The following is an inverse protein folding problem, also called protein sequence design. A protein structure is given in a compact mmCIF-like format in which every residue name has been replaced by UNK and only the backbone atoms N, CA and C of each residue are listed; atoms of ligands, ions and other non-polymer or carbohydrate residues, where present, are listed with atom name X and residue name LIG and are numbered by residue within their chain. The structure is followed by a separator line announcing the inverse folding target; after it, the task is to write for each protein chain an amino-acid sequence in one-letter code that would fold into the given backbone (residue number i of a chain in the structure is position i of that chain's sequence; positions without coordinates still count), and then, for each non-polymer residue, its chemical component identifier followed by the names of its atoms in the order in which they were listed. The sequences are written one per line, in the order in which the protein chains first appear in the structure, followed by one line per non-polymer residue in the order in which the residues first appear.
data_IF_309483064129
#
_entry.id   IF_309483064129
#
_cell.length_a   1.000
_cell.length_b   1.000
_cell.length_c   1.000
_cell.angle_alpha   90.00
_cell.angle_beta   90.00
_cell.angle_gamma   90.00
#
_symmetry.space_group_name_H-M   'P 1'
#
loop_
_entity.id
_entity.type
_entity.pdbx_description
1 polymer ?
#
# COMPACT_ATOMS: atom_id res chain seq x y z
N UNK A 1 61.52 -13.96 37.45
CA UNK A 1 60.36 -13.80 36.58
C UNK A 1 60.20 -15.09 35.42
N UNK A 2 59.55 -15.94 35.79
CA UNK A 2 58.10 -15.77 35.92
C UNK A 2 57.33 -14.62 34.81
N UNK A 3 56.68 -15.53 33.75
CA UNK A 3 55.29 -15.66 33.92
C UNK A 3 54.97 -16.17 32.29
N UNK A 4 55.80 -17.30 32.02
CA UNK A 4 54.73 -18.88 32.31
C UNK A 4 53.87 -18.35 30.65
N UNK A 5 53.91 -19.08 29.76
CA UNK A 5 54.10 -20.42 30.22
C UNK A 5 53.54 -21.50 30.80
N UNK A 6 52.60 -21.40 30.95
CA UNK A 6 51.45 -22.77 31.51
C UNK A 6 50.27 -22.69 30.63
N UNK A 7 50.35 -23.61 29.77
CA UNK A 7 49.74 -25.23 29.48
C UNK A 7 48.58 -25.09 29.85
N UNK A 8 47.74 -25.19 28.84
CA UNK A 8 47.39 -26.03 28.03
C UNK A 8 47.67 -27.85 28.62
N UNK A 9 46.75 -28.20 29.18
CA UNK A 9 46.05 -29.52 30.23
C UNK A 9 46.09 -29.27 31.43
N UNK A 10 44.94 -29.29 32.22
CA UNK A 10 44.65 -29.67 33.06
C UNK A 10 43.15 -30.25 33.02
N UNK A 11 42.45 -31.57 32.59
CA UNK A 11 41.53 -32.03 32.87
C UNK A 11 40.08 -31.56 31.96
N UNK A 12 40.29 -32.49 30.89
CA UNK A 12 40.05 -33.78 30.82
C UNK A 12 38.40 -34.37 31.51
N UNK A 13 37.74 -34.50 30.84
CA UNK A 13 35.98 -34.70 31.48
C UNK A 13 35.34 -34.56 30.38
N UNK A 14 34.88 -35.47 29.39
CA UNK A 14 33.78 -35.27 28.70
C UNK A 14 32.70 -35.74 29.57
N UNK A 15 31.39 -34.92 29.21
CA UNK A 15 30.30 -34.99 29.89
C UNK A 15 29.32 -34.26 28.97
N UNK A 16 28.40 -34.63 28.00
CA UNK A 16 27.60 -34.64 27.16
C UNK A 16 26.47 -34.23 27.83
N UNK A 17 25.53 -33.14 27.73
CA UNK A 17 24.27 -32.43 28.10
C UNK A 17 23.89 -32.16 27.39
N UNK A 18 22.39 -32.10 27.11
CA UNK A 18 21.75 -32.28 25.96
C UNK A 18 21.44 -30.92 24.87
N UNK A 19 21.50 -30.86 23.66
CA UNK A 19 21.16 -29.62 23.22
C UNK A 19 19.49 -29.18 23.55
N UNK A 20 19.67 -28.20 24.63
CA UNK A 20 18.33 -27.23 24.33
C UNK A 20 17.57 -26.55 22.98
N UNK A 21 16.91 -27.03 22.80
CA UNK A 21 16.48 -26.58 21.47
C UNK A 21 15.49 -25.25 21.63
N UNK A 22 16.91 -24.90 20.63
CA UNK A 22 16.60 -23.16 20.81
C UNK A 22 15.25 -23.05 18.87
N UNK A 23 14.32 -23.47 19.74
CA UNK A 23 12.71 -23.58 18.94
C UNK A 23 12.34 -21.77 19.03
N UNK A 24 13.80 -20.89 18.11
CA UNK A 24 13.17 -19.83 17.48
C UNK A 24 11.89 -19.91 16.26
N UNK A 25 10.77 -19.70 16.10
CA UNK A 25 10.22 -19.96 15.17
C UNK A 25 10.66 -18.94 13.86
N UNK A 26 10.68 -19.95 12.88
CA UNK A 26 11.24 -19.35 11.42
C UNK A 26 10.79 -17.97 11.11
N UNK A 27 11.12 -17.28 11.02
CA UNK A 27 10.24 -15.76 10.65
C UNK A 27 9.64 -15.90 9.80
N UNK A 28 7.97 -16.20 9.48
CA UNK A 28 7.54 -16.07 8.57
C UNK A 28 7.59 -15.22 6.92
N UNK A 29 7.85 -15.99 5.87
CA UNK A 29 8.41 -15.50 4.66
C UNK A 29 8.03 -14.16 4.39
N UNK A 30 8.90 -13.14 4.36
CA UNK A 30 8.14 -12.02 4.49
C UNK A 30 7.40 -11.50 2.21
N UNK A 31 6.63 -10.96 2.56
CA UNK A 31 5.13 -11.02 1.57
C UNK A 31 6.37 -10.79 0.22
N UNK A 32 5.94 -11.02 -1.13
CA UNK A 32 6.15 -10.34 -2.14
C UNK A 32 5.63 -8.63 -2.41
N UNK A 33 5.90 -7.98 -3.14
CA UNK A 33 5.89 -6.74 -3.62
C UNK A 33 4.42 -6.75 -3.60
N UNK A 34 3.60 -7.66 -4.89
CA UNK A 34 2.57 -7.87 -5.68
C UNK A 34 1.16 -8.45 -4.15
N UNK A 35 1.64 -9.24 -3.17
CA UNK A 35 1.26 -9.67 -1.63
C UNK A 35 1.08 -8.78 -1.04
N UNK A 36 1.99 -7.69 -0.99
CA UNK A 36 1.71 -6.86 -0.35
C UNK A 36 0.72 -5.76 -0.91
N UNK A 37 0.86 -5.26 -2.24
CA UNK A 37 -0.11 -4.66 -2.87
C UNK A 37 -1.62 -5.33 -2.65
N UNK A 38 -2.06 -6.79 -3.24
CA UNK A 38 -2.89 -7.10 -2.88
C UNK A 38 -4.02 -7.27 -1.48
N UNK A 39 -2.73 -7.59 -0.39
CA UNK A 39 -3.63 -7.09 0.76
C UNK A 39 -3.94 -6.15 1.03
N UNK A 40 -3.10 -4.95 0.94
CA UNK A 40 -3.53 -3.38 1.00
C UNK A 40 -4.74 -3.21 0.24
N UNK A 41 -5.07 -3.57 -0.86
CA UNK A 41 -5.96 -3.51 -1.98
C UNK A 41 -6.86 -4.18 -0.82
N UNK A 42 -7.09 -5.05 -0.48
CA UNK A 42 -8.56 -6.40 0.33
C UNK A 42 -8.63 -5.86 1.69
N UNK A 43 -7.80 -5.50 2.24
CA UNK A 43 -7.62 -4.07 3.41
C UNK A 43 -8.99 -2.86 3.22
N UNK A 44 -7.99 -2.18 2.26
CA UNK A 44 -9.11 -0.99 2.27
C UNK A 44 -10.43 -1.08 1.93
N UNK A 45 -10.66 -1.97 0.59
CA UNK A 45 -12.12 -2.84 0.30
C UNK A 45 -12.80 -3.06 1.62
N UNK A 46 -12.63 -3.89 2.88
CA UNK A 46 -12.79 -4.28 3.57
C UNK A 46 -13.52 -2.91 4.39
N UNK A 47 -12.00 -2.22 5.10
CA UNK A 47 -12.28 -0.73 5.50
C UNK A 47 -13.54 0.25 5.40
N UNK A 48 -13.36 0.15 3.57
CA UNK A 48 -14.90 0.85 3.00
C UNK A 48 -16.06 0.49 3.34
N UNK A 49 -16.09 -0.89 3.20
CA UNK A 49 -17.62 -1.54 3.10
C UNK A 49 -17.63 -1.65 4.89
N UNK A 50 -17.04 -1.61 5.51
CA UNK A 50 -17.63 -1.55 7.15
C UNK A 50 -18.07 -0.41 7.38
N UNK A 51 -17.01 0.74 7.06
CA UNK A 51 -17.90 2.21 6.60
C UNK A 51 -18.75 2.79 6.23
N UNK A 52 -19.08 2.15 5.03
CA UNK A 52 -20.44 1.86 4.21
C UNK A 52 -21.67 1.10 5.09
N UNK A 53 -21.40 0.26 5.68
CA UNK A 53 -22.34 -0.49 6.92
C UNK A 53 -22.54 -0.46 7.77
N UNK A 54 -21.90 0.44 8.24
CA UNK A 54 -21.88 0.45 10.24
C UNK A 54 -21.96 2.42 10.25
N UNK A 55 -21.28 3.27 9.39
CA UNK A 55 -20.21 4.47 9.89
C UNK A 55 -21.78 5.54 9.66
N UNK A 56 -22.39 6.42 11.08
CA UNK A 56 -23.30 7.33 11.06
C UNK A 56 -23.74 8.22 9.63
N UNK A 57 -22.08 8.90 9.26
CA UNK A 57 -22.19 9.40 7.93
C UNK A 57 -21.94 8.39 6.60
N UNK A 58 -22.59 7.13 6.68
CA UNK A 58 -22.38 6.87 5.55
C UNK A 58 -23.61 7.49 4.23
N UNK A 59 -23.17 7.13 3.04
CA UNK A 59 -24.45 8.15 2.42
C UNK A 59 -25.36 6.31 1.74
N UNK A 60 -25.35 4.82 2.03
CA UNK A 60 -26.28 4.76 2.00
C UNK A 60 -27.34 4.43 2.90
N UNK A 61 -28.31 4.12 2.18
CA UNK A 61 -29.75 4.92 3.02
C UNK A 61 -29.99 3.60 3.61
N UNK A 62 -30.18 2.36 2.84
CA UNK A 62 -30.80 0.99 3.45
C UNK A 62 -29.26 0.01 3.77
N UNK A 63 -29.08 0.17 4.67
CA UNK A 63 -27.56 -0.43 5.17
C UNK A 63 -27.89 -1.85 5.81
N UNK A 64 -29.21 -2.24 5.99
CA UNK A 64 -29.56 -3.62 6.42
C UNK A 64 -29.15 -4.82 4.83
N UNK A 65 -29.37 -4.06 4.25
CA UNK A 65 -29.25 -4.97 2.66
C UNK A 65 -28.31 -4.81 2.48
N UNK A 66 -27.10 -3.95 2.63
CA UNK A 66 -25.80 -3.49 2.24
C UNK A 66 -24.88 -4.95 2.47
N UNK A 67 -24.64 -5.52 1.24
CA UNK A 67 -23.97 -6.87 1.18
C UNK A 67 -22.25 -6.39 1.01
N UNK A 68 -22.01 -4.99 0.48
CA UNK A 68 -20.59 -4.81 0.53
C UNK A 68 -20.52 -4.07 -1.39
N UNK A 69 -19.66 -3.02 -1.43
CA UNK A 69 -19.53 -3.07 -2.91
C UNK A 69 -18.69 -4.35 -4.24
N UNK A 70 -19.29 -4.30 -5.10
CA UNK A 70 -19.24 -4.86 -6.47
C UNK A 70 -17.43 -4.30 -6.95
N UNK A 71 -16.86 -5.19 -6.62
CA UNK A 71 -14.95 -5.06 -6.65
C UNK A 71 -14.49 -6.04 -7.80
N UNK A 72 -13.55 -5.40 -8.42
CA UNK A 72 -12.57 -7.00 -9.51
C UNK A 72 -11.83 -7.03 -8.81
N UNK A 73 -11.24 -8.16 -8.95
CA UNK A 73 -9.91 -9.11 -8.18
C UNK A 73 -8.99 -7.94 -7.97
N UNK A 74 -7.94 -7.74 -6.97
CA UNK A 74 -6.79 -6.61 -7.29
C UNK A 74 -5.87 -7.47 -8.27
N UNK A 75 -5.33 -6.91 -9.15
CA UNK A 75 -4.87 -7.53 -10.33
C UNK A 75 -3.29 -6.29 -10.45
N UNK A 76 -1.99 -6.71 -10.22
CA UNK A 76 -0.91 -6.44 -10.08
C UNK A 76 -0.59 -5.45 -11.36
N UNK A 77 -1.11 -6.76 -12.27
CA UNK A 77 -0.83 -5.85 -13.94
C UNK A 77 -1.29 -4.32 -14.06
N UNK A 78 -2.63 -4.08 -13.19
CA UNK A 78 -2.88 -2.64 -13.28
C UNK A 78 -1.90 -1.35 -12.80
N UNK A 79 -0.67 -1.78 -11.55
CA UNK A 79 -0.41 -0.94 -11.20
C UNK A 79 0.83 -0.68 -11.63
N UNK A 80 0.46 0.87 -12.48
CA UNK A 80 1.66 0.78 -13.14
C UNK A 80 2.85 2.08 -12.29
N UNK A 81 3.67 2.56 -12.85
CA UNK A 81 4.56 3.54 -12.43
C UNK A 81 4.87 3.73 -13.47
N UNK A 82 4.41 5.38 -13.75
CA UNK A 82 4.36 5.61 -14.99
C UNK A 82 4.90 7.44 -15.17
N UNK A 83 5.77 7.72 -15.84
CA UNK A 83 6.56 9.49 -15.72
C UNK A 83 5.74 10.52 -15.81
N UNK A 84 5.42 11.04 -14.52
CA UNK A 84 4.49 12.66 -15.42
C UNK A 84 5.19 13.81 -15.98
N UNK A 85 4.58 13.52 -17.61
CA UNK A 85 4.64 15.05 -18.54
C UNK A 85 4.25 15.91 -17.56
N UNK A 86 4.94 17.22 -17.30
CA UNK A 86 4.39 17.97 -16.79
C UNK A 86 3.78 19.21 -17.75
N UNK A 87 2.71 19.72 -17.44
CA UNK A 87 2.07 20.50 -17.68
C UNK A 87 2.95 22.04 -18.36
N UNK A 88 2.95 22.24 -19.32
CA UNK A 88 3.82 23.47 -20.27
C UNK A 88 3.61 24.76 -19.17
N UNK A 89 2.33 24.69 -18.84
CA UNK A 89 1.92 26.16 -18.44
C UNK A 89 0.47 25.71 -17.37
N UNK A 90 0.77 26.66 -16.13
CA UNK A 90 0.02 26.46 -15.07
C UNK A 90 -1.77 26.34 -15.26
N UNK A 91 -2.49 26.17 -15.11
CA UNK A 91 -3.46 26.01 -15.26
C UNK A 91 -4.27 25.27 -13.69
N UNK A 92 -4.80 26.52 -13.33
CA UNK A 92 -6.04 26.30 -12.33
C UNK A 92 -7.37 26.05 -13.26
N UNK A 93 -8.20 24.92 -12.79
CA UNK A 93 -9.37 24.65 -13.74
C UNK A 93 -10.38 24.65 -11.77
N UNK A 94 -11.56 25.41 -12.34
CA UNK A 94 -12.96 24.82 -11.60
C UNK A 94 -13.73 24.11 -11.61
N UNK A 95 -13.93 22.75 -11.10
CA UNK A 95 -14.90 21.70 -11.27
C UNK A 95 -15.85 22.42 -10.37
N UNK A 96 -16.86 22.24 -10.77
CA UNK A 96 -18.24 22.26 -10.10
C UNK A 96 -18.85 20.96 -9.59
N UNK A 97 -18.83 20.33 -8.21
CA UNK A 97 -19.24 19.56 -7.97
C UNK A 97 -20.93 18.74 -7.74
N UNK A 98 -21.41 17.82 -7.81
CA UNK A 98 -23.01 17.46 -7.37
C UNK A 98 -23.24 18.57 -6.23
N UNK A 99 -22.71 18.53 -5.26
CA UNK A 99 -23.33 19.59 -4.10
C UNK A 99 -23.63 20.90 -4.42
N UNK A 100 -23.14 21.38 -5.72
CA UNK A 100 -23.40 22.88 -6.49
C UNK A 100 -22.13 23.68 -5.35
N UNK A 101 -20.56 22.74 -4.86
CA UNK A 101 -19.77 23.52 -4.29
C UNK A 101 -18.64 24.02 -5.26
N UNK A 102 -17.76 24.61 -5.72
CA UNK A 102 -16.56 25.04 -6.33
C UNK A 102 -15.39 24.20 -6.02
N UNK A 103 -14.62 23.32 -6.66
CA UNK A 103 -13.43 22.94 -6.30
C UNK A 103 -12.22 23.39 -7.06
N UNK A 104 -11.42 24.03 -6.97
CA UNK A 104 -10.16 24.46 -7.48
C UNK A 104 -8.65 22.94 -7.52
N UNK A 105 -8.52 23.08 -8.86
CA UNK A 105 -7.51 22.15 -9.07
C UNK A 105 -6.15 23.20 -10.12
N UNK A 106 -4.87 22.46 -9.87
CA UNK A 106 -4.02 23.37 -10.39
C UNK A 106 -3.89 22.01 -11.46
N UNK A 107 -3.50 21.80 -12.77
CA UNK A 107 -3.03 20.98 -13.85
C UNK A 107 -2.04 20.65 -13.23
N UNK A 108 -1.25 19.50 -13.08
CA UNK A 108 0.35 18.99 -13.07
C UNK A 108 0.90 18.47 -14.24
N UNK A 109 0.14 18.09 -14.96
CA UNK A 109 0.73 17.46 -16.33
C UNK A 109 -0.27 16.22 -16.66
N UNK A 110 0.19 15.01 -17.57
CA UNK A 110 -0.49 13.79 -18.24
C UNK A 110 0.53 13.15 -18.13
N UNK A 111 -0.26 11.84 -17.72
CA UNK A 111 0.39 10.34 -17.82
C UNK A 111 0.00 9.76 -19.17
N UNK A 112 0.82 9.09 -20.22
CA UNK A 112 0.33 8.54 -20.90
C UNK A 112 0.85 6.68 -20.89
N UNK A 113 -0.32 5.68 -21.13
CA UNK A 113 0.20 4.24 -20.43
C UNK A 113 -0.81 3.81 -21.69
N UNK A 114 -0.42 2.02 -21.58
CA UNK A 114 -1.08 1.06 -22.23
C UNK A 114 -1.70 0.30 -21.64
N UNK A 115 -3.19 0.26 -21.61
CA UNK A 115 -3.99 -1.08 -21.07
C UNK A 115 -4.58 -1.55 -21.88
N UNK A 116 -4.71 -3.05 -21.77
CA UNK A 116 -5.31 -4.03 -22.92
C UNK A 116 -4.84 -3.93 -24.04
N UNK A 117 -3.70 -3.48 -24.41
CA UNK A 117 -3.31 -3.10 -25.93
C UNK A 117 -3.65 -1.87 -26.56
N UNK A 118 -4.35 -1.23 -26.13
CA UNK A 118 -5.16 0.51 -26.05
C UNK A 118 -4.19 1.57 -25.58
N UNK A 119 -4.08 2.45 -26.51
CA UNK A 119 -3.22 3.39 -26.00
C UNK A 119 -3.86 4.76 -24.80
N UNK A 120 -3.51 5.15 -23.78
CA UNK A 120 -4.75 5.87 -22.84
C UNK A 120 -3.90 7.15 -21.99
N UNK A 121 -4.33 7.62 -21.92
CA UNK A 121 -3.69 8.87 -21.11
C UNK A 121 -4.76 9.58 -20.56
N UNK A 122 -4.37 10.25 -19.17
CA UNK A 122 -5.07 11.01 -18.01
C UNK A 122 -4.42 12.23 -17.48
N UNK A 123 -5.25 13.21 -17.37
CA UNK A 123 -4.23 14.27 -17.05
C UNK A 123 -4.12 14.14 -15.33
N UNK A 124 -3.55 15.06 -15.10
CA UNK A 124 -3.13 14.98 -13.35
C UNK A 124 -3.12 16.29 -12.36
N UNK A 125 -3.90 16.26 -11.65
CA UNK A 125 -4.98 17.70 -11.17
C UNK A 125 -4.45 18.10 -9.42
N UNK A 126 -4.16 18.65 -8.85
CA UNK A 126 -3.78 18.92 -7.64
C UNK A 126 -4.66 19.88 -6.94
N UNK A 127 -5.71 18.94 -5.77
CA UNK A 127 -6.42 19.86 -5.32
C UNK A 127 -5.31 21.29 -4.59
N UNK A 128 -6.17 22.14 -4.54
CA UNK A 128 -5.92 23.52 -4.19
C UNK A 128 -6.27 23.52 -2.50
N UNK A 129 -7.33 22.60 -1.95
CA UNK A 129 -7.70 22.58 -1.02
C UNK A 129 -7.36 21.75 -0.16
N UNK A 130 -7.26 20.08 -0.15
CA UNK A 130 -6.21 18.89 0.24
C UNK A 130 -5.23 18.64 -0.42
N UNK A 131 -4.70 17.58 0.34
CA UNK A 131 -3.93 16.73 0.13
C UNK A 131 -4.32 15.85 -0.74
N UNK A 132 -4.30 15.98 -2.35
CA UNK A 132 -4.73 14.64 -3.11
C UNK A 132 -4.35 15.33 -4.26
N UNK A 133 -4.38 13.98 -5.15
CA UNK A 133 -4.14 14.05 -6.43
C UNK A 133 -5.69 13.37 -7.04
N UNK A 134 -6.08 14.25 -8.07
CA UNK A 134 -7.14 13.83 -9.00
C UNK A 134 -6.35 13.75 -10.82
N UNK A 135 -6.82 12.51 -10.87
CA UNK A 135 -7.28 12.29 -12.11
C UNK A 135 -8.22 11.78 -13.63
#
# INVERSE_FOLDING_TARGET
MSFLDTLKNLFGGAKSHPAASSINPDPAPKKSAEQYYVAGIEEERAMKDRYLRMDAYSPIANRMEFAGLDYYPPDPAYRLALPLQPAKTEETLTFQTSTGDEQFYRRLGTITFEVEGQAASLAVYQSLDHPGLFL
#
